data_IF_981910375713
#
_entry.id   IF_981910375713
#
_cell.length_a   1.000
_cell.length_b   1.000
_cell.length_c   1.000
_cell.angle_alpha   90.00
_cell.angle_beta   90.00
_cell.angle_gamma   90.00
#
_symmetry.space_group_name_H-M   'P 1'
#
loop_
_entity.id
_entity.type
_entity.pdbx_description
1 polymer ?
#
# COMPACT_ATOMS: atom_id res chain seq x y z
N UNK A 1 13.64 -5.47 -39.85
CA UNK A 1 12.71 -5.99 -38.55
C UNK A 1 11.47 -5.39 -38.95
N UNK A 2 10.70 -6.30 -39.59
CA UNK A 2 8.86 -5.84 -39.23
C UNK A 2 8.33 -4.67 -38.36
N UNK A 3 7.56 -4.42 -39.02
CA UNK A 3 6.88 -3.40 -38.19
C UNK A 3 6.51 -3.46 -37.02
N UNK A 4 5.68 -4.92 -37.02
CA UNK A 4 5.11 -5.82 -35.81
C UNK A 4 6.00 -5.66 -34.26
N UNK A 5 7.33 -6.03 -35.32
CA UNK A 5 8.25 -6.18 -33.67
C UNK A 5 8.67 -4.78 -33.13
N UNK A 6 8.67 -3.75 -33.86
CA UNK A 6 8.81 -2.75 -33.36
C UNK A 6 7.81 -1.96 -32.74
N UNK A 7 6.59 -1.87 -32.63
CA UNK A 7 5.09 -2.03 -32.25
C UNK A 7 5.45 -2.84 -30.46
N UNK A 8 6.00 -4.37 -30.70
CA UNK A 8 6.25 -5.01 -29.74
C UNK A 8 6.69 -4.62 -28.30
N UNK A 9 8.26 -4.21 -29.59
CA UNK A 9 9.03 -3.60 -28.01
C UNK A 9 8.69 -2.70 -27.55
N UNK A 10 7.81 -1.50 -28.11
CA UNK A 10 7.44 -0.44 -27.23
C UNK A 10 6.09 -0.62 -26.42
N UNK A 11 5.25 -1.39 -26.73
CA UNK A 11 4.26 -1.53 -26.40
C UNK A 11 4.60 -2.37 -24.92
N UNK A 12 4.87 -3.54 -24.92
CA UNK A 12 5.43 -4.09 -23.66
C UNK A 12 5.62 -3.53 -22.33
N UNK A 13 6.29 -2.48 -22.20
CA UNK A 13 6.74 -1.83 -21.02
C UNK A 13 5.37 -1.37 -20.32
N UNK A 14 4.93 -0.61 -21.16
CA UNK A 14 3.16 -0.42 -21.02
C UNK A 14 2.55 -1.29 -20.69
N UNK A 15 2.53 -2.19 -21.09
CA UNK A 15 1.43 -3.47 -20.39
C UNK A 15 2.12 -3.59 -19.12
N UNK A 16 3.48 -4.27 -19.21
CA UNK A 16 4.15 -4.56 -17.39
C UNK A 16 3.41 -3.30 -16.47
N UNK A 17 3.45 -2.23 -16.71
CA UNK A 17 2.90 -1.31 -15.68
C UNK A 17 1.84 -0.91 -15.81
N UNK A 18 1.02 -0.98 -16.72
CA UNK A 18 -0.82 -1.06 -16.30
C UNK A 18 -0.70 -2.21 -15.80
N UNK A 19 -0.30 -4.23 -16.00
CA UNK A 19 -0.38 -5.01 -14.92
C UNK A 19 0.13 -4.39 -13.49
N UNK A 20 1.11 -3.75 -13.15
CA UNK A 20 1.44 -3.89 -11.92
C UNK A 20 0.24 -3.03 -11.47
N UNK A 21 0.03 -1.81 -11.63
CA UNK A 21 -1.49 -0.59 -11.33
C UNK A 21 -2.31 -1.09 -11.17
N UNK A 22 -2.73 -2.26 -11.72
CA UNK A 22 -3.91 -3.38 -11.37
C UNK A 22 -3.66 -3.91 -10.88
N UNK A 23 -3.00 -4.99 -10.17
CA UNK A 23 -2.63 -5.83 -9.23
C UNK A 23 -2.44 -5.06 -8.22
N UNK A 24 -1.96 -3.66 -8.05
CA UNK A 24 -1.64 -3.00 -6.62
C UNK A 24 -2.99 -2.38 -6.68
N UNK A 25 -3.84 -1.79 -7.35
CA UNK A 25 -5.62 -1.70 -7.31
C UNK A 25 -6.27 -2.59 -6.37
N UNK A 26 -6.24 -3.46 -7.14
CA UNK A 26 -7.27 -4.89 -6.70
C UNK A 26 -6.74 -5.49 -5.40
N UNK A 27 -5.59 -4.90 -4.91
CA UNK A 27 -5.28 -6.02 -3.49
C UNK A 27 -5.22 -4.99 -3.02
N UNK A 28 -5.15 -3.64 -2.98
CA UNK A 28 -5.56 -2.21 -2.35
C UNK A 28 -6.92 -2.68 -2.00
N UNK A 29 -7.74 -2.60 -2.97
CA UNK A 29 -9.26 -3.13 -2.39
C UNK A 29 -9.80 -4.46 -1.77
N UNK A 30 -9.12 -5.20 -2.21
CA UNK A 30 -9.24 -6.67 -1.44
C UNK A 30 -8.73 -6.45 0.13
N UNK A 31 -7.55 -5.78 0.57
CA UNK A 31 -7.16 -5.06 2.03
C UNK A 31 -8.13 -4.38 2.41
N UNK A 32 -8.84 -3.16 1.85
CA UNK A 32 -9.97 -2.48 2.50
C UNK A 32 -11.27 -3.07 2.43
N UNK A 33 -11.46 -4.61 1.94
CA UNK A 33 -12.68 -4.56 2.24
C UNK A 33 -12.27 -5.74 3.51
N UNK A 34 -11.13 -6.39 3.73
CA UNK A 34 -10.79 -7.21 4.91
C UNK A 34 -10.39 -6.30 5.86
N UNK A 35 -10.00 -4.86 5.98
CA UNK A 35 -9.50 -4.21 6.81
C UNK A 35 -10.75 -3.10 7.07
N UNK A 36 -11.97 -2.91 7.77
CA UNK A 36 -12.94 -1.49 7.73
C UNK A 36 -12.18 -0.32 8.46
N UNK A 37 -12.89 0.30 8.55
CA UNK A 37 -12.71 1.52 8.88
C UNK A 37 -13.01 1.67 10.60
N UNK A 38 -11.88 1.77 11.03
CA UNK A 38 -12.42 2.12 12.68
C UNK A 38 -12.96 3.24 13.50
N UNK A 39 -13.11 4.74 12.79
CA UNK A 39 -14.25 5.15 12.87
C UNK A 39 -15.56 5.25 13.28
N UNK A 40 -15.87 5.48 14.10
CA UNK A 40 -17.57 5.31 14.37
C UNK A 40 -17.65 3.29 15.37
N UNK A 41 -17.16 2.82 14.89
CA UNK A 41 -16.93 1.90 15.64
C UNK A 41 -18.01 1.64 17.12
N UNK A 42 -18.93 0.81 17.41
CA UNK A 42 -20.16 0.72 18.39
C UNK A 42 -19.39 -0.63 18.80
N UNK A 43 -19.02 -0.99 20.39
CA UNK A 43 -19.21 -2.01 21.53
C UNK A 43 -20.41 -1.85 22.40
N UNK A 44 -20.92 -2.75 22.80
CA UNK A 44 -21.82 -2.87 23.74
C UNK A 44 -23.03 -2.68 22.97
N UNK A 45 -24.36 -2.89 23.91
CA UNK A 45 -25.73 -2.02 23.60
C UNK A 45 -26.38 -1.42 24.44
N UNK A 46 -27.00 -0.46 23.95
CA UNK A 46 -27.94 0.63 25.24
C UNK A 46 -27.66 1.35 25.68
N UNK A 47 -26.81 1.06 27.50
CA UNK A 47 -26.07 2.22 27.87
C UNK A 47 -25.02 2.28 28.03
N UNK A 48 -24.33 0.69 28.25
CA UNK A 48 -23.03 0.18 27.77
C UNK A 48 -22.22 0.43 26.75
N UNK A 49 -23.38 0.98 26.08
CA UNK A 49 -22.70 1.56 24.21
C UNK A 49 -21.23 2.06 24.40
N UNK A 50 -20.28 1.64 23.59
CA UNK A 50 -18.40 2.82 23.72
C UNK A 50 -18.68 2.40 22.59
N UNK A 51 -18.32 3.66 22.02
CA UNK A 51 -17.86 4.88 20.06
C UNK A 51 -16.80 4.79 20.45
N UNK A 52 -16.10 4.25 19.46
CA UNK A 52 -14.98 4.63 19.21
C UNK A 52 -14.64 6.34 17.89
N UNK A 53 -13.71 6.83 18.66
CA UNK A 53 -13.64 8.13 17.52
C UNK A 53 -12.20 7.89 17.31
N UNK A 54 -12.38 7.50 15.86
CA UNK A 54 -10.42 8.24 15.16
C UNK A 54 -10.19 9.03 14.68
N UNK A 55 -8.98 10.61 15.42
CA UNK A 55 -9.09 11.24 14.69
C UNK A 55 -7.05 11.08 14.32
N UNK A 56 -6.72 11.59 13.08
CA UNK A 56 -5.48 11.03 12.80
C UNK A 56 -5.19 12.87 12.34
N UNK A 57 -3.82 13.28 12.79
CA UNK A 57 -2.98 14.26 11.58
C UNK A 57 -1.77 14.17 11.53
N UNK A 58 -1.21 14.40 10.47
CA UNK A 58 0.13 14.38 9.83
C UNK A 58 0.79 15.15 10.07
N UNK A 59 2.14 15.22 10.63
CA UNK A 59 3.19 15.87 10.29
C UNK A 59 4.42 15.43 9.93
N UNK A 60 4.52 15.50 8.59
CA UNK A 60 5.80 15.43 7.48
C UNK A 60 5.47 14.02 7.45
N UNK A 61 6.42 13.14 7.99
CA UNK A 61 6.41 11.62 7.58
C UNK A 61 5.75 10.74 8.41
N UNK A 62 5.19 11.50 9.77
CA UNK A 62 5.08 11.13 10.64
C UNK A 62 3.03 11.03 10.71
N UNK A 63 2.47 10.19 11.11
CA UNK A 63 1.14 10.25 11.33
C UNK A 63 0.45 10.10 12.89
N UNK A 64 0.23 10.99 13.47
CA UNK A 64 -0.59 10.23 14.99
C UNK A 64 -1.68 10.72 14.79
N UNK A 65 -2.16 9.47 15.39
CA UNK A 65 -3.35 9.21 15.56
C UNK A 65 -4.03 9.13 16.95
N UNK A 66 -5.08 9.59 17.22
CA UNK A 66 -5.80 9.78 18.47
C UNK A 66 -7.12 8.78 18.74
N UNK A 67 -7.59 8.02 19.21
CA UNK A 67 -8.33 6.81 19.46
C UNK A 67 -9.05 7.68 20.81
N UNK A 68 -10.26 8.17 20.90
CA UNK A 68 -11.19 8.41 22.14
C UNK A 68 -12.27 6.84 22.43
N UNK A 69 -11.98 6.72 23.43
CA UNK A 69 -13.40 5.49 23.69
C UNK A 69 -14.18 6.45 24.37
N UNK A 70 -16.02 6.83 23.81
CA UNK A 70 -16.95 7.78 24.52
C UNK A 70 -18.10 6.59 24.77
N UNK A 71 -18.74 6.66 25.70
CA UNK A 71 -19.31 5.69 26.42
C UNK A 71 -21.40 6.20 25.51
N UNK A 72 -22.09 6.21 25.89
CA UNK A 72 -23.16 6.21 25.34
C UNK A 72 -23.79 7.52 25.71
N UNK A 73 -23.36 8.48 26.68
CA UNK A 73 -23.51 9.69 26.15
C UNK A 73 -23.04 10.90 26.13
N UNK A 74 -21.46 10.36 25.53
CA UNK A 74 -20.57 10.99 24.87
C UNK A 74 -19.71 11.63 25.54
N UNK A 75 -19.33 11.46 27.00
CA UNK A 75 -18.19 11.36 27.70
C UNK A 75 -16.98 10.46 27.20
N UNK A 76 -15.65 11.02 27.16
CA UNK A 76 -14.69 10.48 27.01
C UNK A 76 -14.00 9.53 28.31
N UNK A 77 -14.38 8.28 27.91
CA UNK A 77 -13.90 6.96 28.80
C UNK A 77 -12.75 6.73 28.92
N UNK A 78 -12.12 7.06 27.59
CA UNK A 78 -10.40 6.64 27.63
C UNK A 78 -9.88 7.05 26.31
N UNK A 79 -8.91 7.66 26.38
CA UNK A 79 -7.97 8.29 24.93
C UNK A 79 -6.97 7.69 24.97
N UNK A 80 -6.15 7.19 23.86
CA UNK A 80 -5.46 6.48 23.14
C UNK A 80 -4.48 7.22 22.31
N UNK A 81 -3.25 7.19 22.18
CA UNK A 81 -2.35 7.92 21.27
C UNK A 81 -1.35 7.03 20.48
N UNK A 82 -1.09 7.35 19.37
CA UNK A 82 -0.40 5.89 18.71
C UNK A 82 0.23 7.44 17.49
N UNK A 83 1.97 6.92 17.15
CA UNK A 83 2.08 7.20 16.35
C UNK A 83 2.84 6.63 14.91
N UNK A 84 2.67 6.68 13.95
CA UNK A 84 3.30 5.84 12.38
C UNK A 84 4.34 6.81 11.91
N UNK A 85 5.61 6.04 11.70
CA UNK A 85 6.26 6.87 10.91
C UNK A 85 6.21 6.04 9.99
N UNK A 86 6.25 7.31 8.22
CA UNK A 86 5.85 6.41 7.18
C UNK A 86 7.44 6.94 6.26
N UNK A 87 8.72 7.35 6.92
CA UNK A 87 9.86 7.69 5.94
C UNK A 87 10.36 6.31 5.83
N UNK A 88 10.44 6.47 3.71
CA UNK A 88 11.01 5.65 3.25
C UNK A 88 10.96 4.31 2.84
N UNK A 89 10.66 3.23 4.35
CA UNK A 89 10.19 2.01 4.16
C UNK A 89 9.06 1.95 5.26
N UNK A 90 8.67 2.75 6.15
CA UNK A 90 7.85 2.76 7.28
C UNK A 90 6.06 3.03 6.81
N UNK A 91 5.78 1.61 7.54
CA UNK A 91 4.07 2.04 7.37
C UNK A 91 3.38 1.25 8.56
N UNK A 92 2.20 1.50 8.66
CA UNK A 92 1.30 0.82 10.21
C UNK A 92 -0.03 1.29 9.73
N UNK A 93 -1.03 0.91 10.44
CA UNK A 93 -2.43 1.08 10.30
C UNK A 93 -2.54 1.25 11.58
N UNK A 94 -4.21 1.49 11.40
CA UNK A 94 -5.36 1.73 12.50
C UNK A 94 -6.70 1.23 11.94
N UNK A 95 -6.73 0.10 11.78
CA UNK A 95 -8.32 -0.49 11.27
C UNK A 95 -8.82 -1.38 11.63
N UNK A 96 -10.49 -1.90 11.50
CA UNK A 96 -10.94 -2.79 12.03
C UNK A 96 -10.51 -4.16 11.47
N UNK A 97 -10.73 -5.21 12.46
CA UNK A 97 -10.59 -6.53 12.10
C UNK A 97 -11.43 -7.17 12.55
N UNK A 98 -11.73 -8.48 12.13
CA UNK A 98 -12.43 -9.55 12.72
C UNK A 98 -11.58 -11.04 12.83
N UNK A 99 -10.90 -10.64 13.58
CA UNK A 99 -9.66 -12.03 14.17
C UNK A 99 -10.57 -12.95 14.28
N UNK A 100 -11.14 -13.12 15.18
CA UNK A 100 -11.78 -14.66 15.50
C UNK A 100 -12.78 -14.67 15.51
N UNK A 101 -14.13 -15.76 15.68
CA UNK A 101 -15.32 -16.18 14.89
C UNK A 101 -16.56 -15.15 15.69
N UNK A 102 -16.29 -14.41 16.39
CA UNK A 102 -17.21 -13.52 17.41
C UNK A 102 -17.95 -12.73 15.88
N UNK A 103 -18.91 -12.25 16.59
CA UNK A 103 -19.43 -10.46 15.51
C UNK A 103 -19.05 -9.48 15.78
N UNK A 104 -17.88 -9.66 17.14
CA UNK A 104 -17.33 -8.09 17.60
C UNK A 104 -16.40 -7.72 16.93
N UNK A 105 -16.10 -6.61 16.53
CA UNK A 105 -15.24 -6.05 15.42
C UNK A 105 -13.84 -5.49 16.73
N UNK A 106 -12.34 -5.69 16.25
CA UNK A 106 -11.39 -5.30 16.83
C UNK A 106 -11.15 -4.59 16.10
N UNK A 107 -9.72 -4.03 17.23
CA UNK A 107 -8.88 -2.55 16.09
C UNK A 107 -7.81 -2.89 15.98
N UNK A 108 -7.28 -2.89 15.00
CA UNK A 108 -5.75 -3.07 14.91
C UNK A 108 -5.20 -2.12 14.76
N UNK A 109 -4.29 -1.70 15.82
CA UNK A 109 -3.42 -0.84 15.56
C UNK A 109 -2.23 -1.40 15.60
N UNK A 110 -1.24 -1.25 14.31
CA UNK A 110 0.03 -1.89 13.66
C UNK A 110 0.84 -0.70 13.40
N UNK A 111 2.12 -1.11 13.69
CA UNK A 111 3.36 -0.30 13.14
C UNK A 111 4.76 -1.21 12.63
N UNK A 112 5.14 -1.24 11.47
CA UNK A 112 6.27 -2.01 11.09
C UNK A 112 7.81 -1.76 11.45
N UNK A 113 7.61 -0.44 12.05
CA UNK A 113 8.94 0.20 12.60
C UNK A 113 8.71 -0.31 13.98
N UNK A 114 7.83 -0.30 14.62
CA UNK A 114 7.81 -0.06 16.09
C UNK A 114 6.81 -1.46 16.21
N UNK A 115 7.35 -2.83 16.61
CA UNK A 115 6.15 -3.78 16.99
C UNK A 115 5.60 -3.61 18.58
N UNK A 116 6.62 -3.07 19.26
CA UNK A 116 6.08 -2.68 20.93
C UNK A 116 4.95 -1.74 20.99
N UNK A 117 4.64 -1.06 19.86
CA UNK A 117 3.04 -0.17 19.50
C UNK A 117 2.14 -1.15 19.04
N UNK A 118 2.39 -2.21 18.54
CA UNK A 118 1.71 -2.71 17.69
C UNK A 118 0.51 -3.82 18.77
N UNK A 119 -0.95 -3.41 18.56
CA UNK A 119 -1.76 -4.00 19.34
C UNK A 119 -3.43 -4.36 18.79
N UNK A 120 -3.80 -5.36 19.44
CA UNK A 120 -5.26 -5.69 18.88
C UNK A 120 -6.01 -4.58 20.15
N UNK A 121 -7.40 -4.29 20.25
CA UNK A 121 -7.93 -3.57 21.45
C UNK A 121 -9.24 -4.46 20.99
N UNK A 122 -9.98 -5.22 21.67
CA UNK A 122 -10.95 -6.02 21.66
C UNK A 122 -12.03 -5.47 23.06
N UNK A 123 -13.37 -6.21 23.13
CA UNK A 123 -13.80 -5.59 23.71
C UNK A 123 -14.42 -7.18 24.02
N UNK A 124 -14.24 -7.12 25.69
CA UNK A 124 -14.67 -8.46 26.54
C UNK A 124 -14.78 -7.92 28.07
N UNK A 125 -15.98 -8.69 27.84
CA UNK A 125 -16.79 -8.32 29.75
C UNK A 125 -16.98 -7.20 30.14
N UNK A 126 -17.47 -6.11 28.70
CA UNK A 126 -18.17 -4.49 29.36
C UNK A 126 -16.61 -3.63 29.17
N UNK A 127 -15.38 -4.36 28.77
CA UNK A 127 -14.09 -3.60 28.87
C UNK A 127 -13.35 -3.54 27.48
N UNK A 128 -12.61 -2.25 27.41
CA UNK A 128 -11.78 -2.53 26.16
C UNK A 128 -10.47 -3.31 26.90
N UNK A 129 -9.59 -4.44 26.05
CA UNK A 129 -8.61 -5.39 26.57
C UNK A 129 -8.09 -4.87 25.33
N UNK A 130 -6.54 -4.76 25.64
CA UNK A 130 -5.09 -4.37 24.75
C UNK A 130 -5.00 -5.61 24.85
N UNK A 131 -4.91 -6.41 23.73
CA UNK A 131 -3.66 -8.15 23.59
C UNK A 131 -2.75 -7.12 22.52
N UNK A 132 -1.52 -7.72 22.95
CA UNK A 132 -0.37 -7.61 22.13
C UNK A 132 -0.42 -7.94 20.62
N UNK A 133 0.05 -7.72 19.81
CA UNK A 133 0.10 -8.06 18.32
C UNK A 133 0.62 -9.13 18.84
N UNK A 134 1.74 -9.68 19.05
CA UNK A 134 3.19 -10.65 19.44
C UNK A 134 1.77 -12.28 19.45
N UNK A 135 0.99 -11.86 20.25
CA UNK A 135 -0.49 -13.16 20.74
C UNK A 135 -0.85 -13.47 19.76
N UNK A 136 -1.41 -12.49 18.60
CA UNK A 136 -2.05 -12.41 17.43
C UNK A 136 -1.77 -12.70 15.98
N UNK A 137 -0.07 -12.67 16.18
CA UNK A 137 0.57 -12.32 14.98
C UNK A 137 0.35 -13.72 13.75
N UNK A 138 0.01 -14.92 14.18
CA UNK A 138 -0.03 -15.55 13.38
C UNK A 138 -1.13 -15.45 12.60
N UNK A 139 -2.74 -15.06 12.94
CA UNK A 139 -3.44 -14.66 12.69
C UNK A 139 -3.58 -13.59 11.67
N UNK A 140 -3.42 -12.32 12.40
CA UNK A 140 -3.06 -10.76 11.69
C UNK A 140 -1.81 -11.10 10.68
N UNK A 141 -0.67 -11.60 11.41
CA UNK A 141 0.53 -11.30 10.25
C UNK A 141 0.22 -11.24 8.77
N UNK A 142 -0.31 -12.52 7.98
CA UNK A 142 -0.81 -12.48 6.42
C UNK A 142 -1.19 -11.43 6.04
N UNK A 143 -1.99 -10.57 6.73
CA UNK A 143 -2.74 -9.32 6.74
C UNK A 143 -1.77 -8.08 6.77
N UNK A 144 -1.08 -7.80 7.58
CA UNK A 144 -0.20 -6.96 8.01
C UNK A 144 0.82 -6.72 6.98
N UNK A 145 1.57 -8.01 6.50
CA UNK A 145 2.47 -8.39 5.63
C UNK A 145 2.05 -7.88 4.27
N UNK A 146 0.40 -7.75 4.12
CA UNK A 146 -0.43 -7.76 2.53
C UNK A 146 -0.49 -6.24 2.46
N UNK A 147 -0.69 -5.42 3.62
CA UNK A 147 -0.77 -4.02 3.74
C UNK A 147 0.70 -3.64 3.62
N UNK A 148 1.81 -4.13 4.45
CA UNK A 148 2.83 -3.80 4.27
C UNK A 148 3.58 -3.74 2.54
N UNK A 149 3.29 -4.87 1.56
CA UNK A 149 3.62 -5.00 0.56
C UNK A 149 2.64 -4.06 -0.42
N UNK A 150 1.64 -3.67 -0.03
CA UNK A 150 0.34 -3.24 -0.88
C UNK A 150 1.07 -1.24 -1.12
N UNK A 151 1.05 -1.03 0.86
CA UNK A 151 1.19 0.71 1.02
C UNK A 151 2.88 0.84 0.03
N UNK A 152 3.90 -0.38 0.53
CA UNK A 152 5.25 0.18 -0.33
C UNK A 152 5.71 -0.55 -0.97
N UNK A 153 5.83 -2.17 -0.80
CA UNK A 153 6.88 -2.80 -1.68
C UNK A 153 6.21 -2.70 -2.83
N UNK A 154 4.87 -2.39 -3.63
CA UNK A 154 4.32 -2.54 -5.02
C UNK A 154 4.36 -1.19 -5.59
N UNK A 155 4.28 0.27 -4.67
CA UNK A 155 4.81 1.11 -5.20
C UNK A 155 6.24 1.74 -5.70
N UNK A 156 7.50 0.71 -4.70
CA UNK A 156 8.46 0.60 -4.98
C UNK A 156 8.68 -0.21 -6.41
N UNK A 157 8.15 -1.08 -6.39
CA UNK A 157 8.55 -1.76 -7.43
C UNK A 157 7.72 -0.96 -8.88
N UNK A 158 7.20 -0.05 -8.56
CA UNK A 158 6.53 0.65 -10.19
C UNK A 158 7.00 1.65 -10.30
N UNK A 159 8.20 2.38 -8.76
CA UNK A 159 8.65 3.33 -8.98
C UNK A 159 10.22 3.09 -9.23
N UNK A 160 10.78 1.44 -9.30
CA UNK A 160 12.04 0.76 -9.82
C UNK A 160 11.75 0.64 -11.58
N UNK A 161 10.45 0.36 -11.95
CA UNK A 161 10.59 -0.03 -12.65
C UNK A 161 10.48 1.11 -14.18
N UNK A 162 9.99 2.30 -13.88
CA UNK A 162 9.82 3.51 -14.14
C UNK A 162 11.26 4.04 -14.98
N UNK A 163 11.90 3.90 -14.18
CA UNK A 163 13.37 4.73 -14.53
C UNK A 163 14.30 3.27 -15.39
N UNK A 164 13.70 2.21 -15.08
CA UNK A 164 14.27 0.76 -16.25
C UNK A 164 13.70 0.99 -17.37
N UNK A 165 12.43 1.41 -17.61
CA UNK A 165 11.96 1.20 -18.40
C UNK A 165 12.22 2.73 -19.41
N UNK A 166 12.43 3.86 -18.93
CA UNK A 166 13.03 4.96 -19.50
C UNK A 166 14.59 4.70 -20.07
N UNK A 167 15.57 4.01 -19.17
CA UNK A 167 16.60 3.82 -19.75
C UNK A 167 16.60 2.36 -21.08
N UNK A 168 15.79 1.69 -21.33
CA UNK A 168 15.41 0.42 -22.14
C UNK A 168 14.89 1.27 -23.44
N UNK A 169 14.10 2.43 -23.49
CA UNK A 169 13.56 3.15 -24.43
C UNK A 169 14.77 4.26 -25.32
N UNK A 170 15.66 4.80 -23.79
CA UNK A 170 16.58 5.18 -24.64
C UNK A 170 17.49 4.58 -25.23
N UNK A 171 17.78 3.30 -24.97
CA UNK A 171 19.07 2.49 -25.37
C UNK A 171 18.38 1.91 -27.15
N UNK A 172 16.53 1.55 -27.43
CA UNK A 172 16.22 1.46 -28.30
C UNK A 172 16.47 2.73 -28.86
N UNK A 173 16.12 3.62 -28.82
CA UNK A 173 16.26 5.42 -29.42
C UNK A 173 17.71 5.17 -30.16
N UNK A 174 19.08 5.13 -29.64
CA UNK A 174 20.28 5.33 -29.71
C UNK A 174 20.41 3.81 -30.62
N UNK A 175 20.04 2.48 -30.49
CA UNK A 175 20.24 1.42 -31.31
C UNK A 175 19.51 1.88 -32.75
N UNK A 176 18.58 2.50 -33.09
CA UNK A 176 17.86 2.87 -33.54
C UNK A 176 18.40 3.95 -34.70
N UNK A 177 18.77 5.30 -34.07
CA UNK A 177 19.75 6.19 -34.43
C UNK A 177 21.06 6.04 -35.77
N UNK A 178 21.92 4.49 -34.48
CA UNK A 178 22.92 4.16 -35.33
C UNK A 178 22.43 3.01 -36.40
N UNK A 179 21.29 2.29 -36.31
CA UNK A 179 20.69 1.70 -37.46
C UNK A 179 20.57 2.61 -38.77
N UNK A 180 19.88 3.44 -37.98
CA UNK A 180 19.31 4.55 -39.29
C UNK A 180 20.50 5.49 -39.92
N UNK A 181 22.06 5.50 -39.21
CA UNK A 181 22.98 6.65 -39.87
C UNK A 181 23.88 5.43 -40.59
N UNK A 182 23.92 4.33 -40.27
CA UNK A 182 24.33 3.44 -40.99
C UNK A 182 23.56 3.25 -42.83
N UNK A 183 22.66 2.91 -42.54
CA UNK A 183 22.10 2.71 -43.57
C UNK A 183 21.63 4.29 -44.51
N UNK A 184 21.41 5.23 -44.30
CA UNK A 184 21.81 6.62 -44.95
C UNK A 184 23.13 6.62 -45.55
N UNK A 185 23.72 6.44 -44.62
CA UNK A 185 25.76 5.99 -45.38
C UNK A 185 26.10 4.93 -46.64
N UNK A 186 25.24 3.76 -46.01
CA UNK A 186 25.59 3.15 -47.24
C UNK A 186 24.26 3.47 -48.71
N UNK A 187 23.48 3.69 -48.58
CA UNK A 187 22.88 4.19 -49.30
C UNK A 187 23.43 5.55 -50.21
N UNK A 188 23.86 6.79 -49.38
CA UNK A 188 24.49 7.04 -50.13
C UNK A 188 25.60 7.11 -50.94
N UNK A 189 26.78 5.91 -50.63
CA UNK A 189 27.95 5.42 -51.27
C UNK A 189 27.51 4.67 -52.74
N UNK A 190 26.13 3.78 -52.32
CA UNK A 190 25.29 3.35 -53.77
C UNK A 190 24.74 4.18 -54.38
N UNK A 191 24.49 5.43 -54.67
CA UNK A 191 24.74 6.37 -55.29
C UNK A 191 25.58 6.96 -56.12
N UNK A 192 26.61 6.98 -55.51
CA UNK A 192 27.54 7.22 -55.87
C UNK A 192 28.64 6.41 -56.78
N UNK A 193 28.21 5.36 -57.00
CA UNK A 193 29.02 4.30 -57.55
C UNK A 193 28.01 3.79 -59.05
N UNK A 194 26.56 4.50 -58.49
CA UNK A 194 25.85 4.47 -59.91
C UNK A 194 26.08 5.75 -60.73
N UNK A 195 26.44 6.76 -60.99
CA UNK A 195 26.81 7.75 -61.39
C UNK A 195 28.31 7.62 -62.17
#
# INVERSE_FOLDING_TARGET
>A
MKKTIKVLLIIWPIVCICYLLALNYFDNRKLNLELGQPDGVVWGYGADQIRLEVTSRQEGEIIFYTLRFKDADGSILQTKKFSIDYDLFGTGLVKTVQSDADSEVEILVWSNRDETQAYVLDYQDGQIVTIPYSTVSDELGPLTDRHRMVSIGRPMLIFAFVPLFLLYYLVLGIMWFIVSRIKRHRARKEADTAT
#
